data_IF_199537499764
#
_entry.id   IF_199537499764
#
_cell.length_a   1.000
_cell.length_b   1.000
_cell.length_c   1.000
_cell.angle_alpha   90.00
_cell.angle_beta   90.00
_cell.angle_gamma   90.00
#
_symmetry.space_group_name_H-M   'P 1'
#
loop_
_entity.id
_entity.type
_entity.pdbx_description
1 polymer ?
#
# COMPACT_ATOMS: atom_id res chain seq x y z
N UNK A 1 -34.44 -55.86 -11.43
CA UNK A 1 -33.82 -55.43 -9.69
C UNK A 1 -33.26 -54.08 -9.39
N UNK A 2 -33.39 -52.74 -10.41
CA UNK A 2 -33.22 -51.54 -10.61
C UNK A 2 -34.69 -51.23 -9.79
N UNK A 3 -35.89 -52.18 -10.43
CA UNK A 3 -37.56 -51.43 -10.02
C UNK A 3 -37.80 -52.38 -8.69
N UNK A 4 -36.50 -53.00 -8.22
CA UNK A 4 -36.90 -54.11 -6.91
C UNK A 4 -36.55 -52.85 -5.80
N UNK A 5 -35.31 -52.39 -5.89
CA UNK A 5 -35.02 -51.37 -4.97
C UNK A 5 -36.04 -49.99 -5.07
N UNK A 6 -36.32 -49.74 -5.92
CA UNK A 6 -37.24 -48.64 -5.84
C UNK A 6 -38.49 -48.50 -5.26
N UNK A 7 -39.39 -50.25 -5.27
CA UNK A 7 -40.43 -50.34 -5.09
C UNK A 7 -40.42 -50.99 -3.54
N UNK A 8 -38.76 -51.27 -3.27
CA UNK A 8 -38.70 -51.57 -1.56
C UNK A 8 -38.69 -50.65 -1.05
N UNK A 9 -38.28 -49.23 -1.35
CA UNK A 9 -37.83 -48.30 -0.47
C UNK A 9 -39.55 -47.35 -0.83
N UNK A 10 -40.50 -47.64 -1.87
CA UNK A 10 -41.58 -46.90 -2.21
C UNK A 10 -42.39 -47.91 -0.66
N UNK A 11 -42.37 -48.89 -0.26
CA UNK A 11 -43.42 -49.94 0.00
C UNK A 11 -42.91 -50.21 1.49
N UNK A 12 -41.83 -49.89 1.75
CA UNK A 12 -41.35 -49.41 3.03
C UNK A 12 -41.35 -48.22 3.58
N UNK A 13 -41.52 -47.08 2.95
CA UNK A 13 -41.33 -45.32 3.71
C UNK A 13 -42.46 -44.62 2.65
N UNK A 14 -43.01 -45.45 2.61
CA UNK A 14 -44.18 -44.81 1.85
C UNK A 14 -44.28 -43.15 0.16
N UNK A 15 -43.05 -43.21 0.21
CA UNK A 15 -42.77 -42.11 -0.25
C UNK A 15 -42.43 -42.87 -2.26
N UNK A 16 -43.19 -41.69 -2.60
CA UNK A 16 -43.31 -41.56 -4.20
C UNK A 16 -41.52 -41.60 -4.92
N UNK A 17 -41.61 -42.66 -6.08
CA UNK A 17 -40.26 -42.52 -6.70
C UNK A 17 -40.26 -41.15 -7.55
N UNK A 18 -40.87 -40.18 -7.88
CA UNK A 18 -40.50 -39.45 -8.05
C UNK A 18 -40.05 -38.15 -7.62
N UNK A 19 -39.90 -38.63 -6.39
CA UNK A 19 -39.66 -37.88 -4.84
C UNK A 19 -38.14 -38.09 -4.60
N UNK A 20 -37.26 -39.29 -5.43
CA UNK A 20 -36.13 -39.85 -4.63
C UNK A 20 -35.38 -40.00 -5.80
N UNK A 21 -33.98 -39.62 -6.00
CA UNK A 21 -32.91 -39.98 -6.50
C UNK A 21 -31.91 -41.28 -5.62
N UNK A 22 -31.51 -41.72 -6.64
CA UNK A 22 -30.74 -42.89 -5.79
C UNK A 22 -29.44 -42.81 -6.42
N UNK A 23 -28.20 -43.16 -6.14
CA UNK A 23 -26.90 -42.82 -6.32
C UNK A 23 -25.74 -43.74 -6.34
N UNK A 24 -24.77 -43.63 -7.18
CA UNK A 24 -24.15 -45.11 -6.90
C UNK A 24 -22.53 -44.45 -7.55
N UNK A 25 -21.35 -44.39 -6.39
CA UNK A 25 -20.18 -44.02 -7.07
C UNK A 25 -20.35 -42.39 -7.07
N UNK A 26 -21.23 -41.65 -6.91
CA UNK A 26 -22.01 -40.54 -7.32
C UNK A 26 -22.28 -40.14 -8.46
N UNK A 27 -22.76 -41.31 -9.13
CA UNK A 27 -23.23 -41.13 -10.56
C UNK A 27 -25.30 -41.43 -10.23
N UNK A 28 -26.04 -40.46 -10.82
CA UNK A 28 -27.07 -41.15 -10.81
C UNK A 28 -27.76 -42.45 -11.49
N UNK A 29 -27.92 -43.43 -10.30
CA UNK A 29 -28.67 -44.76 -11.02
C UNK A 29 -30.21 -44.39 -11.73
N UNK A 30 -30.00 -45.11 -13.35
CA UNK A 30 -31.49 -45.02 -14.27
C UNK A 30 -32.03 -46.36 -13.65
N UNK A 31 -33.23 -46.78 -14.14
CA UNK A 31 -34.10 -47.60 -14.83
C UNK A 31 -33.27 -48.88 -14.73
N UNK A 32 -32.52 -48.96 -16.44
CA UNK A 32 -32.09 -49.62 -16.72
C UNK A 32 -31.05 -50.31 -15.96
N UNK A 33 -30.33 -49.45 -15.37
CA UNK A 33 -28.91 -49.62 -14.48
C UNK A 33 -29.19 -51.22 -13.45
N UNK A 34 -28.08 -51.99 -13.63
CA UNK A 34 -28.08 -53.74 -12.96
C UNK A 34 -27.33 -53.16 -11.85
N UNK A 35 -27.96 -53.70 -10.85
CA UNK A 35 -27.85 -53.24 -8.99
C UNK A 35 -26.05 -54.46 -8.96
N UNK A 36 -25.34 -53.89 -8.44
CA UNK A 36 -23.96 -54.40 -8.25
C UNK A 36 -24.23 -55.18 -6.72
N UNK A 37 -23.63 -56.32 -6.31
CA UNK A 37 -23.59 -57.17 -5.35
C UNK A 37 -22.64 -56.60 -4.18
N UNK A 38 -23.23 -56.12 -3.35
CA UNK A 38 -22.11 -55.04 -2.20
C UNK A 38 -21.71 -53.84 -2.53
N UNK A 39 -22.43 -53.46 -3.14
CA UNK A 39 -22.49 -52.00 -3.95
C UNK A 39 -23.41 -50.99 -2.99
N UNK A 40 -22.96 -49.94 -2.23
CA UNK A 40 -23.63 -49.16 -1.70
C UNK A 40 -24.47 -47.90 -2.50
N UNK A 41 -25.61 -47.99 -2.39
CA UNK A 41 -26.33 -46.96 -2.70
C UNK A 41 -27.07 -46.11 -1.51
N UNK A 42 -26.79 -44.54 -2.64
CA UNK A 42 -27.51 -43.36 -1.51
C UNK A 42 -28.90 -43.01 -2.01
N UNK A 43 -29.69 -42.74 -0.99
CA UNK A 43 -30.96 -42.28 -1.50
C UNK A 43 -31.27 -41.02 -0.74
N UNK A 44 -31.74 -39.86 -1.99
CA UNK A 44 -31.71 -38.76 -1.28
C UNK A 44 -33.22 -38.21 -1.70
N UNK A 45 -33.90 -37.45 -1.00
CA UNK A 45 -34.80 -36.73 -1.31
C UNK A 45 -35.00 -35.80 -2.10
N UNK A 46 -35.99 -35.46 -3.05
CA UNK A 46 -35.89 -34.37 -4.16
C UNK A 46 -36.27 -33.35 -3.52
N UNK A 47 -36.02 -32.82 -3.23
CA UNK A 47 -37.10 -31.17 -2.57
C UNK A 47 -37.52 -30.60 -3.72
N UNK A 48 -39.20 -30.01 -3.47
CA UNK A 48 -39.29 -29.44 -4.63
C UNK A 48 -38.96 -27.78 -4.06
N UNK A 49 -37.82 -27.79 -4.37
CA UNK A 49 -37.63 -26.18 -3.99
C UNK A 49 -36.46 -25.56 -5.22
N UNK A 50 -36.55 -24.17 -5.79
CA UNK A 50 -35.74 -23.88 -6.79
C UNK A 50 -33.93 -24.01 -6.48
N UNK A 51 -33.28 -24.96 -6.55
CA UNK A 51 -31.94 -24.41 -6.59
C UNK A 51 -31.28 -23.32 -6.96
N UNK A 52 -32.20 -22.03 -7.21
CA UNK A 52 -31.64 -20.81 -8.00
C UNK A 52 -30.91 -19.87 -6.93
N UNK A 53 -31.41 -20.31 -5.67
CA UNK A 53 -31.07 -18.84 -4.56
C UNK A 53 -30.10 -18.52 -4.50
N UNK A 54 -28.84 -19.43 -4.70
CA UNK A 54 -27.39 -19.55 -4.43
C UNK A 54 -27.04 -18.78 -5.51
N UNK A 55 -27.38 -19.17 -6.94
CA UNK A 55 -27.23 -18.88 -8.56
C UNK A 55 -27.86 -16.72 -8.35
N UNK A 56 -28.85 -17.14 -7.99
CA UNK A 56 -29.60 -15.23 -8.13
C UNK A 56 -28.66 -15.07 -6.85
N UNK A 57 -28.11 -15.28 -5.92
CA UNK A 57 -27.34 -13.98 -5.09
C UNK A 57 -26.12 -14.39 -5.84
N UNK A 58 -25.90 -14.87 -6.56
CA UNK A 58 -24.51 -14.86 -6.81
C UNK A 58 -24.54 -13.57 -8.28
N UNK A 59 -25.45 -13.79 -8.71
CA UNK A 59 -26.08 -12.96 -9.87
C UNK A 59 -25.93 -11.44 -9.52
N UNK A 60 -26.95 -11.54 -8.41
CA UNK A 60 -27.24 -9.98 -7.61
C UNK A 60 -26.02 -9.33 -7.26
N UNK A 61 -24.95 -10.07 -6.51
CA UNK A 61 -24.01 -9.56 -6.07
C UNK A 61 -22.92 -8.85 -7.31
N UNK A 62 -22.46 -10.07 -8.20
CA UNK A 62 -22.05 -9.76 -9.25
C UNK A 62 -22.19 -9.10 -10.42
N UNK A 63 -23.37 -8.31 -10.14
CA UNK A 63 -24.04 -7.06 -10.78
C UNK A 63 -23.57 -6.20 -10.10
N UNK A 64 -23.35 -5.62 -8.67
CA UNK A 64 -23.07 -4.98 -7.67
C UNK A 64 -21.30 -4.33 -7.97
N UNK A 65 -20.97 -5.76 -8.42
CA UNK A 65 -19.29 -5.96 -8.21
C UNK A 65 -18.80 -5.32 -9.86
N UNK A 66 -18.25 -4.11 -9.59
CA UNK A 66 -17.56 -3.23 -10.74
C UNK A 66 -15.99 -3.52 -10.57
N UNK A 67 -15.35 -3.82 -11.92
CA UNK A 67 -14.34 -4.49 -12.11
C UNK A 67 -13.42 -3.45 -11.28
N UNK A 68 -12.91 -4.19 -10.37
CA UNK A 68 -11.60 -3.31 -9.58
C UNK A 68 -10.27 -3.38 -10.45
N UNK A 69 -10.06 -2.18 -10.68
CA UNK A 69 -8.90 -1.95 -11.60
C UNK A 69 -7.15 -2.03 -10.63
N UNK A 70 -7.48 -2.47 -9.77
CA UNK A 70 -5.86 -2.72 -8.51
C UNK A 70 -5.76 -4.29 -8.99
N UNK A 71 -4.89 -4.21 -9.87
CA UNK A 71 -4.32 -5.71 -10.16
C UNK A 71 -3.04 -6.00 -9.51
N UNK A 72 -2.82 -5.19 -8.54
CA UNK A 72 -1.53 -5.61 -7.22
C UNK A 72 -1.57 -6.86 -6.90
N UNK A 73 -2.98 -7.50 -6.51
CA UNK A 73 -2.86 -9.15 -6.14
C UNK A 73 -2.44 -10.29 -7.26
N UNK A 74 -2.50 -9.64 -8.74
CA UNK A 74 -1.76 -10.38 -10.18
C UNK A 74 -0.39 -10.48 -9.75
N UNK A 75 -0.22 -11.74 -10.36
CA UNK A 75 1.19 -12.32 -10.56
C UNK A 75 1.88 -12.01 -12.00
N UNK A 76 3.54 -11.52 -11.63
CA UNK A 76 3.63 -11.67 -13.28
C UNK A 76 4.26 -12.96 -13.89
N UNK A 77 5.10 -12.90 -15.16
CA UNK A 77 5.54 -14.22 -15.44
C UNK A 77 6.25 -14.56 -15.20
N UNK A 78 7.28 -14.12 -14.42
CA UNK A 78 8.23 -14.40 -12.68
C UNK A 78 7.65 -15.20 -11.69
N UNK A 79 5.94 -15.18 -11.74
CA UNK A 79 5.76 -15.91 -10.44
C UNK A 79 5.90 -14.43 -9.27
N UNK A 80 6.29 -13.42 -9.14
CA UNK A 80 6.24 -12.14 -8.40
C UNK A 80 5.07 -11.57 -8.53
N UNK A 81 4.64 -11.20 -7.65
CA UNK A 81 2.96 -10.46 -7.36
C UNK A 81 3.32 -9.01 -8.09
N UNK A 82 2.23 -8.23 -8.58
CA UNK A 82 2.93 -6.92 -8.88
C UNK A 82 2.85 -5.57 -7.72
N UNK A 83 2.44 -6.18 -6.78
CA UNK A 83 2.63 -5.34 -5.52
C UNK A 83 4.30 -4.97 -5.23
N UNK A 84 4.78 -6.38 -5.13
CA UNK A 84 6.40 -5.94 -4.72
C UNK A 84 7.25 -5.42 -5.90
N UNK A 85 6.63 -5.47 -7.16
CA UNK A 85 7.04 -4.64 -8.09
C UNK A 85 7.35 -3.41 -8.50
N UNK A 86 5.73 -2.78 -8.00
CA UNK A 86 5.33 -1.46 -8.14
C UNK A 86 5.88 -1.11 -6.61
N UNK A 87 6.25 -1.38 -5.66
CA UNK A 87 6.51 -1.33 -4.45
C UNK A 87 8.04 -0.68 -4.40
N UNK A 88 9.03 -1.88 -5.31
CA UNK A 88 10.38 -1.35 -5.60
C UNK A 88 10.49 -0.56 -6.73
N UNK A 89 9.71 0.20 -7.34
CA UNK A 89 9.54 1.36 -8.52
C UNK A 89 9.54 2.21 -7.47
N UNK A 90 8.58 2.29 -6.65
CA UNK A 90 8.19 3.71 -5.94
C UNK A 90 9.45 3.88 -4.76
N UNK A 91 9.95 2.81 -4.83
CA UNK A 91 11.30 2.74 -3.55
C UNK A 91 12.31 3.55 -4.43
N UNK A 92 12.60 2.97 -5.48
CA UNK A 92 13.71 3.35 -6.80
C UNK A 92 13.62 5.40 -6.76
N UNK A 93 12.23 5.38 -7.37
CA UNK A 93 11.92 7.02 -7.47
C UNK A 93 11.82 7.83 -6.38
N UNK A 94 12.02 6.87 -5.28
CA UNK A 94 12.39 7.89 -3.91
C UNK A 94 13.43 8.11 -3.79
N UNK A 95 14.19 7.06 -3.78
CA UNK A 95 15.56 7.44 -3.42
C UNK A 95 16.14 8.44 -4.82
N UNK A 96 16.04 8.24 -6.18
CA UNK A 96 16.50 8.84 -6.87
C UNK A 96 16.15 10.42 -6.40
N UNK A 97 15.03 10.64 -6.43
CA UNK A 97 14.26 12.17 -6.00
C UNK A 97 14.99 12.61 -4.30
N UNK A 98 15.33 11.93 -3.97
CA UNK A 98 16.38 12.01 -2.30
C UNK A 98 17.37 13.45 -2.46
N UNK A 99 18.26 13.41 -4.01
CA UNK A 99 19.43 14.14 -4.17
C UNK A 99 18.65 15.98 -4.33
N UNK A 100 17.70 15.71 -5.31
CA UNK A 100 16.62 17.46 -5.30
C UNK A 100 16.04 17.63 -4.49
N UNK A 101 15.91 16.84 -3.74
CA UNK A 101 15.05 17.17 -2.48
C UNK A 101 16.16 18.31 -1.40
N UNK A 102 17.27 17.03 -1.49
CA UNK A 102 18.04 17.51 -0.41
C UNK A 102 18.97 19.32 -1.13
N UNK A 103 18.87 19.40 -2.68
CA UNK A 103 19.36 20.48 -2.85
C UNK A 103 18.11 21.42 -2.67
N UNK A 104 16.97 20.90 -3.47
CA UNK A 104 15.46 22.22 -2.66
C UNK A 104 15.50 22.82 -1.26
N UNK A 105 16.05 21.75 -0.44
CA UNK A 105 16.16 22.14 0.97
C UNK A 105 17.17 23.17 1.36
N UNK A 106 17.97 22.71 0.35
CA UNK A 106 19.30 23.57 0.99
C UNK A 106 19.42 24.55 0.12
N UNK A 107 18.78 25.14 -1.00
CA UNK A 107 18.70 26.21 -0.85
C UNK A 107 17.48 27.61 -0.69
N UNK A 108 16.33 26.45 -0.19
CA UNK A 108 15.59 27.55 0.60
C UNK A 108 16.28 28.01 2.15
N UNK A 109 16.96 27.12 2.87
CA UNK A 109 17.52 27.26 4.00
C UNK A 109 18.91 28.66 3.11
N UNK A 110 19.41 28.36 1.95
CA UNK A 110 20.15 29.34 1.67
C UNK A 110 19.03 30.64 1.60
N UNK A 111 18.20 31.23 1.16
CA UNK A 111 17.03 31.89 0.54
C UNK A 111 16.69 32.57 1.77
N UNK A 112 16.36 31.39 2.61
CA UNK A 112 15.94 32.09 4.07
C UNK A 112 17.02 32.65 4.89
N UNK A 113 18.27 32.45 4.73
CA UNK A 113 19.37 33.00 5.28
C UNK A 113 19.78 34.57 4.86
N UNK A 114 19.80 34.16 3.66
CA UNK A 114 19.91 36.04 2.77
C UNK A 114 19.21 36.84 2.89
N UNK A 115 17.77 36.57 3.08
CA UNK A 115 16.64 37.13 3.63
C UNK A 115 17.25 37.82 5.10
N UNK A 116 17.33 36.90 5.77
CA UNK A 116 17.72 37.44 7.31
C UNK A 116 18.74 38.36 7.50
N UNK A 117 19.61 38.11 6.84
CA UNK A 117 20.83 38.99 6.64
C UNK A 117 20.86 40.45 6.11
N UNK A 118 20.10 40.18 4.97
CA UNK A 118 19.00 41.21 4.65
C UNK A 118 18.61 42.34 5.27
N UNK A 119 17.21 41.57 5.96
CA UNK A 119 16.60 42.64 6.99
C UNK A 119 17.22 43.27 7.78
N UNK A 120 18.13 42.62 8.49
CA UNK A 120 19.09 43.17 10.20
C UNK A 120 20.22 43.49 10.03
N UNK A 121 20.40 43.88 9.04
CA UNK A 121 21.53 44.97 8.74
C UNK A 121 21.05 46.62 9.53
N UNK A 122 21.62 46.72 10.70
CA UNK A 122 21.52 48.24 11.82
C UNK A 122 22.66 48.28 11.71
N UNK A 123 23.48 49.71 10.91
CA UNK A 123 24.40 50.40 10.92
C UNK A 123 24.08 51.49 12.03
N UNK A 124 25.05 50.92 13.08
CA UNK A 124 25.92 51.75 14.08
C UNK A 124 26.13 52.96 13.42
N UNK A 125 25.58 54.24 13.16
CA UNK A 125 26.17 55.52 12.88
C UNK A 125 26.05 55.87 14.09
N UNK A 126 27.24 56.34 14.46
CA UNK A 126 27.51 57.50 16.06
C UNK A 126 28.66 58.19 15.91
N UNK A 127 28.45 59.45 15.41
CA UNK A 127 29.94 60.18 15.12
C UNK A 127 30.44 60.60 16.26
N UNK A 128 29.98 60.69 17.01
CA UNK A 128 30.66 60.76 18.90
C UNK A 128 31.65 59.17 18.89
N UNK A 129 30.73 57.84 18.98
CA UNK A 129 32.21 56.77 18.70
C UNK A 129 32.61 56.95 17.76
N UNK A 130 32.74 57.21 16.52
CA UNK A 130 33.82 57.34 15.38
C UNK A 130 34.87 58.58 15.78
N UNK A 131 34.55 59.85 16.37
CA UNK A 131 35.65 60.59 16.68
C UNK A 131 36.56 59.40 17.89
N UNK A 132 35.59 59.40 18.98
CA UNK A 132 36.46 58.70 19.83
C UNK A 132 37.40 57.41 19.75
N UNK A 133 36.70 56.60 18.57
CA UNK A 133 37.74 55.82 18.16
C UNK A 133 38.94 56.13 16.91
N UNK A 134 38.71 57.26 16.31
CA UNK A 134 39.69 57.75 15.85
C UNK A 134 40.94 58.45 16.41
N UNK A 135 40.64 59.14 18.04
CA UNK A 135 41.36 59.95 18.57
C UNK A 135 42.45 58.80 19.69
N UNK A 136 41.73 57.55 20.01
CA UNK A 136 42.23 56.09 20.74
C UNK A 136 43.26 55.46 20.15
N UNK A 137 42.97 55.50 18.28
CA UNK A 137 43.93 54.96 16.98
C UNK A 137 44.99 56.38 17.30
N UNK A 138 45.07 57.47 17.25
CA UNK A 138 45.97 58.53 16.83
C UNK A 138 46.83 58.49 18.07
N UNK A 139 46.39 58.48 19.19
CA UNK A 139 46.58 58.69 20.51
C UNK A 139 47.89 57.33 20.77
N UNK A 140 47.00 56.10 20.33
CA UNK A 140 48.15 55.19 20.11
C UNK A 140 49.19 55.07 19.36
N UNK A 141 48.67 55.60 18.05
CA UNK A 141 50.56 55.79 17.62
C UNK A 141 51.30 56.89 17.58
N UNK A 142 51.05 57.77 18.44
CA UNK A 142 51.71 58.78 18.70
C UNK A 142 52.27 58.43 20.24
N UNK A 143 52.02 57.36 20.66
CA UNK A 143 52.73 56.70 22.21
C UNK A 143 53.70 56.03 21.67
N UNK A 144 53.28 55.40 20.36
CA UNK A 144 54.06 54.17 20.31
C UNK A 144 55.66 54.95 19.55
N UNK A 145 55.24 55.62 18.89
CA UNK A 145 56.20 56.90 18.06
C UNK A 145 56.96 57.43 19.10
N UNK A 146 56.81 58.18 19.91
CA UNK A 146 57.29 58.46 21.32
C UNK A 146 58.09 57.57 21.95
N UNK A 147 57.72 56.54 22.34
CA UNK A 147 57.98 55.37 22.94
C UNK A 147 59.64 54.91 21.84
N UNK A 148 59.06 54.55 20.35
CA UNK A 148 60.58 54.40 19.34
C UNK A 148 61.42 55.79 19.54
N UNK A 149 61.29 56.78 19.50
CA UNK A 149 62.37 57.78 19.59
C UNK A 149 62.93 57.77 21.19
N UNK A 150 62.00 57.79 22.00
CA UNK A 150 62.59 57.62 23.57
C UNK A 150 63.73 56.45 23.84
N UNK A 151 63.06 55.30 22.97
CA UNK A 151 64.25 53.90 22.87
C UNK A 151 65.38 54.57 22.35
N UNK A 152 65.68 55.22 20.75
CA UNK A 152 66.46 55.62 20.09
C UNK A 152 67.05 57.00 20.49
N UNK A 153 67.02 57.86 21.67
CA UNK A 153 67.78 58.94 22.08
C UNK A 153 68.28 58.32 23.30
N UNK A 154 67.97 57.31 23.95
CA UNK A 154 68.60 56.70 25.18
C UNK A 154 69.63 55.47 25.17
#
# INVERSE_FOLDING_TARGET
ISEFLFNFVIFKQGVSTEDLVVTHHGKIVQQEDTIQPGGVYRVWPRLVGGKGGFGSMLRAIGAQIEKTTNHEACRDLSGRRMRDVNDEKRLQEWLGKKAEREREREEEKRRKREERLGRNKHFFNDPEYERQKRQITEGMSDSLQKGIEDTATG
#
